data_IF_901605676717
#
_entry.id   IF_901605676717
#
_cell.length_a   1.000
_cell.length_b   1.000
_cell.length_c   1.000
_cell.angle_alpha   90.00
_cell.angle_beta   90.00
_cell.angle_gamma   90.00
#
_symmetry.space_group_name_H-M   'P 1'
#
loop_
_entity.id
_entity.type
_entity.pdbx_description
1 polymer ?
#
# COMPACT_ATOMS: atom_id res chain seq x y z
N UNK A 1 -13.19 21.42 12.61
CA UNK A 1 -12.56 20.45 11.19
C UNK A 1 -12.73 19.05 12.20
N UNK A 2 -13.39 18.11 11.55
CA UNK A 2 -13.31 16.48 12.26
C UNK A 2 -11.85 16.25 10.68
N UNK A 3 -11.11 15.82 11.74
CA UNK A 3 -9.64 15.08 11.21
C UNK A 3 -9.95 13.95 10.89
N UNK A 4 -10.60 13.85 9.16
CA UNK A 4 -11.08 12.39 8.68
C UNK A 4 -9.59 11.62 8.57
N UNK A 5 -9.86 10.14 9.43
CA UNK A 5 -8.88 9.79 9.54
C UNK A 5 -9.33 8.11 8.96
N UNK A 6 -7.92 7.63 7.92
CA UNK A 6 -8.21 6.13 7.43
C UNK A 6 -7.37 5.64 8.94
N UNK A 7 -8.00 4.36 9.07
CA UNK A 7 -7.73 3.38 10.01
C UNK A 7 -6.78 2.57 8.20
N UNK A 8 -6.23 1.54 8.78
CA UNK A 8 -5.56 0.60 7.44
C UNK A 8 -5.62 -0.39 8.20
N UNK A 9 -6.42 -1.74 8.15
CA UNK A 9 -6.52 -2.69 8.36
C UNK A 9 -5.23 -4.13 7.65
N UNK A 10 -5.09 -4.99 7.90
CA UNK A 10 -4.37 -5.91 7.51
C UNK A 10 -5.09 -6.65 6.53
N UNK A 11 -4.42 -7.07 5.62
CA UNK A 11 -3.07 -7.55 5.41
C UNK A 11 -2.11 -6.27 4.77
N UNK A 12 -3.10 -5.27 4.33
CA UNK A 12 -2.48 -3.79 4.05
C UNK A 12 -1.91 -3.29 4.92
N UNK A 13 -1.72 -3.07 5.80
CA UNK A 13 -0.91 -2.06 6.79
C UNK A 13 0.14 -3.09 7.25
N UNK A 14 0.47 -4.50 6.73
CA UNK A 14 1.27 -5.07 7.15
C UNK A 14 2.29 -5.03 6.16
N UNK A 15 1.58 -4.94 4.97
CA UNK A 15 2.47 -4.69 3.50
C UNK A 15 3.20 -3.22 3.64
N UNK A 16 1.98 -2.00 3.87
CA UNK A 16 2.93 -0.61 4.13
C UNK A 16 3.95 -0.23 4.85
N UNK A 17 3.80 -1.28 6.26
CA UNK A 17 4.75 -1.55 7.26
C UNK A 17 5.95 -1.67 6.65
N UNK A 18 6.33 -2.83 5.77
CA UNK A 18 7.25 -3.43 5.63
C UNK A 18 8.15 -2.72 4.40
N UNK A 19 7.22 -1.89 3.56
CA UNK A 19 7.83 -1.24 2.58
C UNK A 19 8.60 0.29 3.46
N UNK A 20 8.26 0.40 4.84
CA UNK A 20 9.60 1.45 5.45
C UNK A 20 10.42 0.88 5.55
N UNK A 21 11.01 1.38 4.83
CA UNK A 21 12.67 0.93 4.30
C UNK A 21 14.09 1.57 4.28
N UNK A 22 13.52 3.29 4.02
CA UNK A 22 14.79 4.43 3.98
C UNK A 22 14.28 5.18 4.32
N UNK A 23 13.62 5.15 5.65
CA UNK A 23 13.63 6.27 6.82
C UNK A 23 12.65 5.75 7.84
N UNK A 24 11.88 6.78 9.22
CA UNK A 24 10.69 6.47 9.65
C UNK A 24 9.82 7.32 9.27
N UNK A 25 8.85 6.80 9.12
CA UNK A 25 7.43 7.74 8.53
C UNK A 25 7.26 8.84 9.53
N UNK A 26 7.90 8.33 11.03
CA UNK A 26 7.51 9.40 11.85
C UNK A 26 8.79 11.09 11.66
N UNK A 27 9.63 10.61 10.75
CA UNK A 27 10.86 12.14 9.82
C UNK A 27 10.38 12.34 9.13
N UNK A 28 10.27 11.02 8.01
CA UNK A 28 10.04 11.18 6.36
C UNK A 28 8.82 10.87 5.82
N UNK A 29 7.86 10.97 6.54
CA UNK A 29 6.50 10.84 6.23
C UNK A 29 6.74 9.50 5.25
N UNK A 30 5.70 10.40 3.81
CA UNK A 30 5.63 8.98 2.48
C UNK A 30 6.58 8.76 2.03
N UNK A 31 7.83 9.63 2.39
CA UNK A 31 9.26 9.54 1.86
C UNK A 31 9.76 8.22 2.48
N UNK A 32 9.36 8.25 3.40
CA UNK A 32 10.09 7.12 4.20
C UNK A 32 9.89 5.47 3.59
N UNK A 33 8.73 5.34 2.92
CA UNK A 33 8.57 3.82 2.18
C UNK A 33 8.74 3.79 0.82
N UNK A 34 9.13 2.56 0.68
CA UNK A 34 9.86 2.26 -0.85
C UNK A 34 8.89 1.17 -1.11
N UNK A 35 7.88 1.20 -2.09
CA UNK A 35 6.82 0.58 -2.31
C UNK A 35 7.18 -0.54 -3.96
N UNK A 36 8.82 -0.27 -4.06
CA UNK A 36 9.35 -1.39 -4.93
C UNK A 36 8.25 -3.10 -5.37
N UNK A 37 8.62 -3.00 -6.28
CA UNK A 37 7.85 -4.62 -6.31
C UNK A 37 8.56 -5.93 -5.95
N UNK A 38 10.35 -5.41 -5.67
CA UNK A 38 11.00 -6.28 -4.87
C UNK A 38 10.92 -6.35 -3.07
N UNK A 39 10.20 -5.20 -2.57
CA UNK A 39 9.83 -5.41 -1.32
C UNK A 39 8.69 -6.07 -1.19
N UNK A 40 7.71 -5.24 -2.11
CA UNK A 40 6.33 -5.87 -1.72
C UNK A 40 6.17 -7.54 -2.03
N UNK A 41 6.92 -8.00 -2.87
CA UNK A 41 7.42 -9.88 -3.36
C UNK A 41 7.96 -10.01 -1.98
N UNK A 42 9.05 -9.23 -1.39
CA UNK A 42 9.52 -9.91 -0.07
C UNK A 42 8.40 -10.08 0.92
N UNK A 43 7.73 -9.31 1.24
CA UNK A 43 6.57 -9.00 1.98
C UNK A 43 5.76 -10.17 2.34
N UNK A 44 5.09 -10.34 0.49
CA UNK A 44 4.48 -11.50 0.69
C UNK A 44 4.44 -12.77 0.63
N UNK A 45 5.93 -13.40 0.35
CA UNK A 45 6.69 -14.74 0.88
C UNK A 45 7.28 -15.12 2.43
N UNK A 46 7.24 -13.64 2.91
CA UNK A 46 8.38 -13.17 4.31
C UNK A 46 7.58 -14.76 5.38
N UNK A 47 6.47 -15.27 4.72
CA UNK A 47 6.05 -16.54 6.44
C UNK A 47 6.16 -17.61 5.74
N UNK A 48 5.83 -17.76 4.60
CA UNK A 48 5.12 -19.26 3.54
C UNK A 48 6.27 -19.31 2.49
N UNK A 49 7.15 -18.38 2.02
CA UNK A 49 8.35 -18.97 0.90
C UNK A 49 7.05 -18.80 -0.27
N UNK A 50 6.22 -18.74 0.29
CA UNK A 50 4.87 -18.43 -0.76
C UNK A 50 3.99 -17.29 -1.01
N UNK A 51 3.26 -17.06 -1.89
CA UNK A 51 2.28 -16.03 -2.00
C UNK A 51 0.69 -16.72 -2.07
N UNK A 52 -0.05 -16.10 -1.15
CA UNK A 52 -1.27 -16.76 -0.77
C UNK A 52 -2.10 -15.57 -1.63
N UNK A 53 -2.82 -16.31 -2.25
CA UNK A 53 -3.98 -15.46 -3.32
C UNK A 53 -5.04 -14.95 -2.80
N UNK A 54 -5.67 -15.45 -1.24
CA UNK A 54 -6.09 -14.62 -0.48
C UNK A 54 -6.03 -13.54 0.06
N UNK A 55 -4.48 -12.97 0.43
CA UNK A 55 -3.78 -11.87 0.76
C UNK A 55 -3.59 -11.32 -0.33
N UNK A 56 -3.63 -11.36 -1.60
CA UNK A 56 -3.15 -10.12 -2.44
C UNK A 56 -4.87 -9.65 -3.32
N UNK A 57 -5.74 -10.78 -3.03
CA UNK A 57 -7.29 -10.67 -3.36
C UNK A 57 -7.63 -9.57 -1.86
N UNK A 58 -7.27 -9.36 -1.08
CA UNK A 58 -7.81 -8.84 0.14
C UNK A 58 -6.80 -7.54 0.44
N UNK A 59 -5.56 -7.13 -0.23
CA UNK A 59 -4.74 -6.16 -0.43
C UNK A 59 -5.35 -5.39 -1.36
N UNK A 60 -5.81 -6.05 -2.43
CA UNK A 60 -6.62 -5.28 -3.62
C UNK A 60 -8.05 -4.94 -3.46
N UNK A 61 -8.26 -5.62 -2.80
CA UNK A 61 -9.93 -4.76 -2.01
C UNK A 61 -10.10 -3.47 -1.13
N UNK A 62 -8.92 -3.80 -0.45
CA UNK A 62 -8.37 -2.92 0.64
C UNK A 62 -7.70 -1.05 -0.39
N UNK A 63 -7.02 -1.50 -1.11
CA UNK A 63 -6.36 -0.40 -1.98
C UNK A 63 -7.96 0.11 -3.30
N UNK A 64 -8.64 -1.13 -3.38
CA UNK A 64 -9.92 -0.09 -4.18
C UNK A 64 -10.81 0.83 -2.88
N UNK A 65 -10.85 0.16 -1.60
CA UNK A 65 -11.20 1.19 -0.88
C UNK A 65 -10.53 2.38 -0.50
N UNK A 66 -9.65 2.92 -0.73
CA UNK A 66 -8.91 3.55 -0.87
C UNK A 66 -9.06 4.86 -2.00
N UNK A 67 -9.50 4.23 -3.54
CA UNK A 67 -9.82 4.45 -4.35
C UNK A 67 -11.13 5.02 -4.41
N UNK A 68 -12.17 4.32 -4.06
CA UNK A 68 -13.51 5.13 -3.55
C UNK A 68 -13.13 6.08 -2.80
N UNK A 69 -12.25 6.26 -1.77
CA UNK A 69 -12.41 7.34 -0.57
C UNK A 69 -11.39 8.35 -1.36
N UNK A 70 -10.48 8.33 -2.12
CA UNK A 70 -10.15 9.23 -2.88
C UNK A 70 -10.75 10.00 -3.90
N UNK A 71 -11.56 9.31 -4.58
CA UNK A 71 -12.82 9.80 -5.71
C UNK A 71 -14.17 10.85 -4.82
N UNK A 72 -13.92 10.17 -3.41
CA UNK A 72 -15.02 11.25 -2.57
C UNK A 72 -14.36 12.55 -2.22
N UNK A 73 -13.21 12.46 -2.14
CA UNK A 73 -11.97 13.84 -1.58
C UNK A 73 -11.77 14.73 -2.72
N UNK A 74 -11.81 13.85 -3.67
CA UNK A 74 -11.36 14.64 -5.44
C UNK A 74 -12.92 15.96 -5.65
N UNK A 75 -13.91 14.81 -5.35
CA UNK A 75 -15.00 15.67 -5.25
C UNK A 75 -16.05 16.32 -4.86
N UNK A 76 -15.75 16.11 -3.31
CA UNK A 76 -16.58 16.75 -1.88
C UNK A 76 -15.45 17.98 -1.39
N UNK A 77 -14.07 17.58 -2.02
CA UNK A 77 -12.96 18.62 -1.49
C UNK A 77 -12.67 17.84 -0.24
N UNK A 78 -11.30 18.33 0.17
CA UNK A 78 -10.79 18.20 1.94
C UNK A 78 -9.57 17.09 1.46
N UNK A 79 -9.26 16.81 2.80
CA UNK A 79 -8.13 15.41 3.14
C UNK A 79 -8.55 14.68 4.14
N UNK A 80 -7.65 13.90 3.91
CA UNK A 80 -7.85 12.76 5.41
C UNK A 80 -6.18 12.64 5.88
N UNK A 81 -6.25 11.63 6.98
CA UNK A 81 -4.66 11.42 7.27
C UNK A 81 -3.99 9.80 6.98
N UNK A 82 -3.43 9.38 6.89
CA UNK A 82 -3.28 7.75 7.45
C UNK A 82 -1.69 7.94 8.60
N UNK A 83 -2.28 7.42 9.57
CA UNK A 83 -1.12 7.44 10.71
C UNK A 83 -0.23 6.89 10.55
N UNK A 84 -0.09 5.73 10.32
CA UNK A 84 0.96 4.84 9.69
C UNK A 84 1.86 5.71 9.04
N UNK A 85 2.04 6.44 7.99
CA UNK A 85 2.41 6.78 6.93
C UNK A 85 2.69 8.94 7.12
N UNK A 86 2.19 8.83 8.84
CA UNK A 86 2.44 10.65 9.09
C UNK A 86 2.18 11.54 7.80
N UNK A 87 0.89 10.99 7.10
CA UNK A 87 0.82 11.88 5.63
C UNK A 87 -0.78 12.73 5.72
N UNK A 88 -0.75 13.78 5.32
CA UNK A 88 -2.42 13.82 4.89
C UNK A 88 -2.09 14.04 3.51
N UNK A 89 -3.60 13.52 2.89
CA UNK A 89 -3.47 13.10 1.75
C UNK A 89 -4.78 14.20 1.19
N UNK A 90 -4.82 14.64 -0.10
CA UNK A 90 -5.64 14.94 -0.75
C UNK A 90 -6.45 13.53 -1.75
N UNK A 91 -7.43 13.75 -2.26
CA UNK A 91 -7.98 12.38 -2.86
C UNK A 91 -7.00 12.40 -3.94
N UNK A 92 -6.40 13.55 -5.50
CA UNK A 92 -4.99 12.69 -6.16
C UNK A 92 -4.00 11.87 -5.62
N UNK A 93 -3.61 12.63 -4.67
CA UNK A 93 -2.33 12.11 -3.56
C UNK A 93 -2.62 10.88 -3.18
N UNK A 94 -4.02 10.23 -2.59
CA UNK A 94 -4.76 9.15 -2.23
C UNK A 94 -4.74 7.79 -2.71
N UNK A 95 -5.27 8.65 -4.18
CA UNK A 95 -5.15 7.57 -5.39
C UNK A 95 -4.29 7.03 -6.14
N UNK A 96 -3.00 8.50 -6.09
CA UNK A 96 -1.16 8.22 -6.71
C UNK A 96 -0.90 7.22 -5.46
N UNK A 97 -0.76 6.90 -4.29
CA UNK A 97 -0.47 6.40 -3.52
C UNK A 97 -1.04 4.62 -4.07
N UNK A 98 -2.42 4.50 -3.89
CA UNK A 98 -3.51 3.58 -4.01
C UNK A 98 -2.62 2.56 -5.35
N UNK A 99 -2.08 3.28 -6.35
CA UNK A 99 -2.28 3.08 -7.60
C UNK A 99 -0.99 2.59 -7.62
N UNK A 100 -0.03 3.42 -7.10
CA UNK A 100 1.59 3.31 -7.09
C UNK A 100 1.79 1.59 -6.56
N UNK A 101 0.96 1.02 -5.34
CA UNK A 101 0.88 -0.02 -4.68
C UNK A 101 0.53 -1.00 -5.25
N UNK A 102 -0.69 -0.57 -6.05
CA UNK A 102 -1.51 -1.97 -6.96
C UNK A 102 -0.13 -2.32 -8.05
N UNK A 103 0.25 -1.24 -8.92
CA UNK A 103 0.94 -1.57 -9.77
C UNK A 103 2.51 -2.59 -9.23
N UNK A 104 3.09 -2.16 -8.52
CA UNK A 104 3.75 -2.76 -7.85
C UNK A 104 3.43 -4.10 -7.21
N UNK A 105 2.48 -3.97 -6.81
CA UNK A 105 1.88 -5.62 -6.61
C UNK A 105 1.41 -6.45 -7.44
N UNK A 106 1.17 -5.93 -8.52
CA UNK A 106 1.07 -6.98 -10.02
C UNK A 106 2.34 -7.18 -10.45
N UNK A 107 3.64 -6.27 -10.39
CA UNK A 107 4.44 -6.82 -10.87
C UNK A 107 5.41 -8.05 -9.52
N UNK A 108 5.54 -7.24 -8.51
CA UNK A 108 5.65 -8.17 -7.30
C UNK A 108 4.92 -9.89 -7.39
N UNK A 109 4.22 -9.86 -8.05
CA UNK A 109 3.15 -11.61 -7.92
C UNK A 109 3.83 -11.92 -8.92
N UNK A 110 4.28 -11.41 -9.77
CA UNK A 110 4.38 -11.68 -11.68
C UNK A 110 6.28 -11.90 -11.02
N UNK A 111 7.00 -11.47 -10.23
CA UNK A 111 7.95 -11.50 -10.35
C UNK A 111 8.52 -13.24 -9.58
N UNK A 112 7.54 -13.08 -8.59
CA UNK A 112 7.75 -14.51 -7.57
C UNK A 112 7.12 -15.88 -8.99
N UNK A 113 6.18 -15.65 -9.26
CA UNK A 113 5.94 -16.43 -10.44
C UNK A 113 6.66 -17.28 -11.21
N UNK A 114 7.78 -15.72 -12.01
CA UNK A 114 9.04 -16.28 -12.38
C UNK A 114 9.82 -16.77 -12.04
N UNK A 115 10.26 -16.75 -10.57
CA UNK A 115 11.46 -17.28 -10.11
C UNK A 115 11.21 -18.70 -9.52
N UNK A 116 9.99 -18.81 -9.52
CA UNK A 116 9.89 -20.26 -9.07
C UNK A 116 8.99 -21.46 -10.17
N UNK A 117 8.99 -20.60 -11.26
CA UNK A 117 9.36 -20.88 -12.82
C UNK A 117 10.69 -21.85 -13.12
N UNK A 118 11.67 -21.29 -12.56
CA UNK A 118 12.99 -21.46 -12.61
C UNK A 118 13.46 -22.43 -11.40
N UNK A 119 13.16 -22.57 -10.41
CA UNK A 119 13.31 -23.31 -9.07
C UNK A 119 13.01 -25.00 -9.28
#
# INVERSE_FOLDING_TARGET
MEDHQIALDYPLLGLIKHCETLCEAACCGVDAFDFSPIHIASSLIRYTGKIESEEVDKVLSQLRNLDVEAERLTRDGGTTSIEVMNQVFNGPALFALSATIRDSLTKAVQLVADVQRFS
#
